data_IF_771192523693
#
_entry.id   IF_771192523693
#
_cell.length_a   1.000
_cell.length_b   1.000
_cell.length_c   1.000
_cell.angle_alpha   90.00
_cell.angle_beta   90.00
_cell.angle_gamma   90.00
#
_symmetry.space_group_name_H-M   'P 1'
#
loop_
_entity.id
_entity.type
_entity.pdbx_description
1 polymer ?
#
# COMPACT_ATOMS: atom_id res chain seq x y z
N UNK A 1 -18.84 0.25 -10.55
CA UNK A 1 -19.00 0.38 -9.16
C UNK A 1 -18.82 -1.08 -8.94
N UNK A 2 -17.09 -0.60 -8.52
CA UNK A 2 -16.35 -2.47 -8.25
C UNK A 2 -16.31 -2.68 -6.97
N UNK A 3 -16.89 -2.00 -5.77
CA UNK A 3 -16.69 -1.60 -4.25
C UNK A 3 -17.49 -2.54 -4.05
N UNK A 4 -17.59 -3.85 -3.42
CA UNK A 4 -18.60 -5.11 -2.81
C UNK A 4 -19.19 -3.83 -1.05
N UNK A 5 -20.21 -4.46 -1.59
CA UNK A 5 -21.37 -4.66 -0.27
C UNK A 5 -20.79 -4.23 1.15
N UNK A 6 -21.02 -3.60 2.00
CA UNK A 6 -20.37 -3.50 3.05
C UNK A 6 -20.57 -5.21 3.87
N UNK A 7 -19.54 -5.59 5.08
CA UNK A 7 -19.77 -6.74 5.51
C UNK A 7 -20.10 -6.54 6.85
N UNK A 8 -21.28 -6.71 7.63
CA UNK A 8 -21.56 -6.91 9.03
C UNK A 8 -20.25 -7.38 9.43
N UNK A 9 -20.23 -8.72 9.20
CA UNK A 9 -18.96 -9.10 9.77
C UNK A 9 -17.82 -9.49 8.85
N UNK A 10 -16.92 -9.08 9.10
CA UNK A 10 -15.79 -9.51 7.83
C UNK A 10 -15.11 -11.00 7.79
N UNK A 11 -14.97 -11.42 6.55
CA UNK A 11 -15.04 -12.74 6.81
C UNK A 11 -13.45 -13.26 6.99
N UNK A 12 -12.73 -12.72 7.78
CA UNK A 12 -11.15 -12.45 8.09
C UNK A 12 -11.09 -12.56 9.46
N UNK A 13 -10.35 -13.00 10.16
CA UNK A 13 -9.84 -13.45 11.68
C UNK A 13 -8.82 -12.24 12.05
N UNK A 14 -8.83 -11.35 11.42
CA UNK A 14 -7.23 -10.07 11.06
C UNK A 14 -7.19 -9.30 9.79
N UNK A 15 -6.66 -8.26 9.93
CA UNK A 15 -6.65 -7.00 8.61
C UNK A 15 -5.13 -6.56 9.43
N UNK A 16 -4.41 -6.59 8.14
CA UNK A 16 -2.66 -5.68 7.72
C UNK A 16 -2.99 -4.71 6.84
N UNK A 17 -2.39 -3.71 7.38
CA UNK A 17 -2.67 -2.24 6.62
C UNK A 17 -1.02 -1.87 6.34
N UNK A 18 -0.26 -2.16 5.64
CA UNK A 18 1.06 -1.72 5.27
C UNK A 18 0.99 -0.48 5.07
N UNK A 19 1.37 0.22 5.11
CA UNK A 19 1.53 1.84 4.36
C UNK A 19 0.74 2.18 3.93
N UNK A 20 -0.64 2.26 4.52
CA UNK A 20 -2.23 2.57 4.33
C UNK A 20 -2.01 4.25 4.06
N UNK A 21 -2.52 4.72 3.25
CA UNK A 21 -2.98 5.90 2.41
C UNK A 21 -4.67 6.36 3.19
N UNK A 22 -5.09 5.78 3.91
CA UNK A 22 -6.69 6.20 4.68
C UNK A 22 -6.44 7.19 5.48
N UNK A 23 -7.17 8.40 5.39
CA UNK A 23 -6.55 9.39 6.22
C UNK A 23 -8.35 9.98 6.49
N UNK A 24 -8.54 10.20 7.23
CA UNK A 24 -9.70 10.86 8.16
C UNK A 24 -10.01 12.37 7.73
N UNK A 25 -11.35 12.58 6.60
CA UNK A 25 -11.60 13.64 6.30
C UNK A 25 -11.05 15.13 6.84
N UNK A 26 -11.21 15.20 8.00
CA UNK A 26 -10.83 16.48 8.87
C UNK A 26 -8.98 17.20 8.70
N UNK A 27 -8.34 16.02 8.94
CA UNK A 27 -6.72 15.90 8.36
C UNK A 27 -6.42 16.33 7.75
N UNK A 28 -7.35 14.94 6.25
CA UNK A 28 -7.29 15.96 4.81
C UNK A 28 -7.53 17.45 3.96
N UNK A 29 -8.71 17.80 4.73
CA UNK A 29 -9.20 19.54 4.32
C UNK A 29 -7.97 20.22 5.29
N UNK A 30 -7.29 20.18 6.29
CA UNK A 30 -6.29 21.04 7.17
C UNK A 30 -4.90 20.91 6.20
N UNK A 31 -4.43 20.03 5.47
CA UNK A 31 -3.27 19.61 4.75
C UNK A 31 -3.72 19.75 3.80
N UNK A 32 -4.81 20.29 3.07
CA UNK A 32 -4.86 19.95 1.58
C UNK A 32 -4.50 20.29 1.03
N UNK A 33 -3.86 21.45 1.10
CA UNK A 33 -3.45 22.54 -0.48
C UNK A 33 -1.49 21.72 0.01
N UNK A 34 -0.69 20.90 0.67
CA UNK A 34 0.61 20.22 0.70
C UNK A 34 -0.01 18.96 0.11
N UNK A 35 -1.09 18.41 0.09
CA UNK A 35 -1.65 17.19 -0.45
C UNK A 35 -1.41 17.21 -1.84
N UNK A 36 -1.92 18.27 -2.26
CA UNK A 36 -2.46 18.61 -3.85
C UNK A 36 -1.40 18.88 -4.36
N UNK A 37 -0.28 19.42 -3.82
CA UNK A 37 0.44 19.79 -4.63
C UNK A 37 1.71 18.25 -4.31
N UNK A 38 1.01 17.31 -3.56
CA UNK A 38 2.28 16.50 -3.62
C UNK A 38 1.52 15.50 -4.85
N UNK A 39 0.02 15.22 -4.61
CA UNK A 39 -0.03 14.85 -6.11
C UNK A 39 0.13 15.15 -7.31
N UNK A 40 0.30 16.70 -7.12
CA UNK A 40 0.30 16.86 -8.73
C UNK A 40 1.65 16.61 -9.04
N UNK A 41 2.77 16.69 -8.45
CA UNK A 41 3.86 16.30 -8.63
C UNK A 41 4.15 14.74 -9.05
N UNK A 42 3.41 13.99 -7.83
CA UNK A 42 3.33 12.60 -8.39
C UNK A 42 2.53 12.15 -9.69
N UNK A 43 1.45 12.37 -9.56
CA UNK A 43 1.10 12.63 -11.09
C UNK A 43 2.27 13.00 -12.26
N UNK A 44 2.59 14.34 -12.35
CA UNK A 44 3.28 14.45 -13.69
C UNK A 44 5.16 13.69 -13.06
N UNK A 45 5.43 12.71 -12.74
CA UNK A 45 6.36 12.36 -12.79
C UNK A 45 5.81 10.74 -12.88
N UNK A 46 4.65 10.31 -12.76
CA UNK A 46 4.27 9.27 -13.04
C UNK A 46 3.79 9.24 -15.21
N UNK A 47 3.52 10.47 -15.81
CA UNK A 47 3.08 10.58 -17.34
C UNK A 47 4.75 10.83 -17.49
N UNK A 48 5.42 11.79 -17.07
CA UNK A 48 6.74 11.46 -17.41
C UNK A 48 7.43 10.61 -17.60
N UNK A 49 7.42 9.38 -16.97
CA UNK A 49 8.31 8.07 -16.81
C UNK A 49 8.44 7.55 -17.96
N UNK A 50 9.47 7.01 -18.40
CA UNK A 50 9.91 6.17 -19.37
C UNK A 50 8.87 4.90 -18.88
N UNK A 51 8.60 4.34 -20.07
CA UNK A 51 7.49 3.15 -20.49
C UNK A 51 8.05 1.92 -21.04
N UNK A 52 9.06 2.23 -22.35
CA UNK A 52 9.34 1.58 -22.99
C UNK A 52 10.89 1.26 -23.04
N UNK A 53 11.06 -0.36 -23.20
CA UNK A 53 12.78 -0.61 -23.28
C UNK A 53 13.12 -1.50 -24.21
N UNK A 54 14.21 -1.34 -25.16
CA UNK A 54 14.40 -2.50 -25.91
C UNK A 54 14.55 -4.10 -25.49
N UNK A 55 14.80 -4.41 -24.21
CA UNK A 55 14.32 -5.69 -23.58
C UNK A 55 13.94 -5.57 -22.28
N UNK A 56 13.61 -6.45 -21.49
CA UNK A 56 13.61 -7.06 -20.26
C UNK A 56 15.04 -6.95 -19.56
N UNK A 57 16.27 -7.23 -19.86
CA UNK A 57 17.65 -6.69 -19.54
C UNK A 57 18.04 -5.17 -19.41
N UNK A 58 17.29 -4.60 -20.13
CA UNK A 58 17.52 -3.21 -20.35
C UNK A 58 16.74 -2.45 -19.33
N UNK A 59 15.56 -3.13 -19.30
CA UNK A 59 14.19 -2.48 -18.16
C UNK A 59 14.75 -2.76 -16.83
N UNK A 60 15.42 -4.09 -16.70
CA UNK A 60 15.81 -4.44 -15.19
C UNK A 60 17.05 -3.06 -14.47
N UNK A 61 18.62 -2.88 -15.53
CA UNK A 61 19.31 -2.32 -15.79
C UNK A 61 19.06 -0.75 -15.00
N UNK A 62 17.61 -0.42 -15.98
CA UNK A 62 16.95 1.04 -16.04
C UNK A 62 16.39 1.39 -14.63
N UNK A 63 15.66 -0.11 -14.01
CA UNK A 63 15.36 0.27 -12.47
C UNK A 63 16.46 -0.10 -11.33
N UNK A 64 16.65 -0.61 -11.28
CA UNK A 64 17.94 -1.21 -10.33
C UNK A 64 19.02 0.42 -10.05
N UNK A 65 19.20 1.40 -10.91
CA UNK A 65 19.86 2.60 -10.91
C UNK A 65 18.67 3.84 -10.30
N UNK A 66 17.68 3.70 -10.47
CA UNK A 66 17.01 5.19 -10.49
C UNK A 66 16.00 5.24 -9.28
N UNK A 67 15.33 6.31 -8.59
CA UNK A 67 14.19 6.64 -7.71
C UNK A 67 13.06 5.68 -8.22
N UNK A 68 12.09 5.18 -7.38
CA UNK A 68 12.16 4.65 -6.42
C UNK A 68 12.78 3.25 -6.18
N UNK A 69 12.78 2.85 -7.45
CA UNK A 69 13.32 1.44 -7.50
C UNK A 69 14.52 0.93 -7.14
N UNK A 70 15.62 1.95 -7.20
CA UNK A 70 17.04 1.51 -6.76
C UNK A 70 17.24 1.51 -5.17
N UNK A 71 15.70 1.74 -4.52
CA UNK A 71 15.63 1.18 -3.02
C UNK A 71 15.29 -0.18 -2.94
N UNK A 72 14.53 -0.60 -3.87
CA UNK A 72 14.15 -1.84 -3.68
C UNK A 72 14.69 -2.99 -3.51
N UNK A 73 14.32 -4.33 -3.16
CA UNK A 73 15.14 -5.93 -2.99
C UNK A 73 15.08 -5.55 -4.54
N UNK A 74 16.29 -6.52 -4.89
CA UNK A 74 16.82 -6.94 -6.60
C UNK A 74 15.49 -7.89 -6.58
N UNK A 75 15.10 -8.66 -6.17
CA UNK A 75 13.82 -9.53 -6.42
C UNK A 75 12.62 -8.54 -7.06
N UNK A 76 11.94 -8.00 -5.72
CA UNK A 76 11.10 -7.00 -6.52
C UNK A 76 11.53 -6.28 -8.11
N UNK A 77 12.20 -5.77 -7.82
CA UNK A 77 13.02 -5.24 -9.60
C UNK A 77 12.55 -6.25 -10.49
N UNK A 78 13.62 -7.91 -10.36
CA UNK A 78 12.99 -8.45 -11.29
C UNK A 78 11.72 -9.33 -11.63
N UNK A 79 10.88 -9.30 -10.42
CA UNK A 79 9.57 -9.54 -10.59
C UNK A 79 8.77 -8.66 -11.62
N UNK A 80 9.10 -8.01 -11.18
CA UNK A 80 8.60 -6.14 -11.93
C UNK A 80 9.27 -6.52 -13.67
N UNK A 81 10.00 -6.86 -14.00
CA UNK A 81 10.61 -6.72 -14.88
C UNK A 81 10.09 -8.23 -15.51
N UNK A 82 9.94 -9.12 -15.32
CA UNK A 82 9.59 -10.43 -15.24
C UNK A 82 7.78 -10.79 -15.71
N UNK A 83 7.07 -9.88 -14.75
CA UNK A 83 5.83 -9.90 -14.73
C UNK A 83 4.91 -8.53 -14.86
N UNK A 84 5.42 -7.55 -15.04
CA UNK A 84 5.20 -6.24 -15.01
C UNK A 84 5.24 -5.51 -16.84
N UNK A 85 6.33 -6.55 -17.17
CA UNK A 85 6.11 -5.63 -18.45
C UNK A 85 5.42 -6.61 -19.84
N UNK A 86 5.39 -6.65 -20.87
CA UNK A 86 5.00 -7.37 -22.09
C UNK A 86 5.65 -6.99 -23.45
N UNK A 87 5.41 -7.90 -24.09
CA UNK A 87 6.22 -6.89 -25.53
C UNK A 87 5.61 -6.12 -26.05
N UNK A 88 5.99 -5.10 -26.54
CA UNK A 88 5.62 -4.20 -27.41
C UNK A 88 4.85 -4.57 -28.59
N UNK A 89 3.46 -3.53 -28.58
CA UNK A 89 2.82 -3.85 -30.12
C UNK A 89 3.46 -3.73 -31.66
N UNK A 90 5.15 -2.90 -31.80
CA UNK A 90 5.84 -2.59 -32.20
C UNK A 90 7.12 -3.70 -31.65
N UNK A 91 7.15 -4.75 -31.90
CA UNK A 91 8.10 -5.89 -31.71
C UNK A 91 9.47 -5.02 -31.36
N UNK A 92 9.89 -4.61 -32.59
CA UNK A 92 11.58 -3.51 -32.83
C UNK A 92 11.31 -2.47 -31.41
N UNK A 93 10.68 -2.38 -30.89
CA UNK A 93 10.20 -1.19 -29.39
C UNK A 93 10.97 -2.16 -28.53
N UNK A 94 10.70 -3.54 -28.39
CA UNK A 94 11.00 -4.49 -27.24
C UNK A 94 10.06 -5.01 -26.44
N UNK A 95 10.04 -4.35 -24.67
CA UNK A 95 9.27 -4.28 -23.91
C UNK A 95 8.47 -3.00 -23.71
N UNK A 96 7.37 -3.17 -22.85
CA UNK A 96 6.95 -2.25 -22.43
C UNK A 96 5.75 -2.03 -20.97
N UNK A 97 5.67 -1.06 -20.33
CA UNK A 97 4.75 -1.41 -19.13
C UNK A 97 3.30 -2.20 -19.36
N UNK A 98 2.73 -3.14 -18.52
CA UNK A 98 1.72 -3.24 -18.80
C UNK A 98 -0.29 -2.74 -18.67
N UNK A 99 0.40 -1.39 -17.95
CA UNK A 99 -0.36 -0.88 -17.73
C UNK A 99 -0.07 0.78 -18.35
N UNK A 100 -1.07 1.28 -19.10
CA UNK A 100 -0.36 2.99 -19.19
C UNK A 100 -0.23 3.67 -18.49
N UNK A 101 0.44 4.82 -18.93
CA UNK A 101 1.07 5.86 -17.38
C UNK A 101 -0.28 6.52 -17.11
N UNK A 102 -0.81 6.61 -17.92
CA UNK A 102 -2.39 7.60 -17.98
C UNK A 102 -3.45 7.13 -16.81
N UNK A 103 -3.50 5.82 -16.66
CA UNK A 103 -4.28 4.74 -15.93
C UNK A 103 -3.46 5.12 -14.68
N UNK A 104 -2.14 4.77 -14.32
CA UNK A 104 -1.61 4.83 -12.64
C UNK A 104 -1.93 6.30 -12.57
N UNK A 105 -1.53 7.87 -13.28
CA UNK A 105 -1.43 8.41 -13.20
C UNK A 105 -2.70 9.42 -12.60
N UNK A 106 -3.89 8.49 -13.30
CA UNK A 106 -5.64 8.93 -13.15
C UNK A 106 -5.63 8.26 -11.31
N UNK A 107 -5.01 7.16 -10.85
CA UNK A 107 -5.40 6.83 -9.58
C UNK A 107 -5.08 7.71 -8.51
N UNK A 108 -3.99 8.54 -8.44
CA UNK A 108 -3.61 9.27 -7.65
C UNK A 108 -4.74 10.66 -6.79
N UNK A 109 -5.63 11.07 -7.61
CA UNK A 109 -5.77 12.03 -7.42
C UNK A 109 -7.34 11.50 -6.52
N UNK A 110 -7.50 10.18 -7.07
CA UNK A 110 -8.82 9.81 -6.02
C UNK A 110 -8.87 9.42 -4.78
N UNK A 111 -9.14 10.43 -3.95
CA UNK A 111 -8.77 10.37 -2.52
C UNK A 111 -10.15 10.13 -1.43
N UNK A 112 -11.24 10.06 -2.35
CA UNK A 112 -12.85 9.93 -1.46
C UNK A 112 -12.84 8.44 -0.97
N UNK A 113 -12.20 7.41 -1.36
CA UNK A 113 -11.80 5.55 -1.18
C UNK A 113 -11.24 6.16 0.17
N UNK A 114 -10.07 7.00 0.55
CA UNK A 114 -9.28 7.13 1.34
C UNK A 114 -10.22 7.17 2.85
N UNK A 115 -10.96 8.34 2.57
CA UNK A 115 -11.63 9.11 3.45
C UNK A 115 -12.57 8.11 3.88
N UNK A 116 -13.59 7.18 2.78
CA UNK A 116 -14.82 6.55 3.28
C UNK A 116 -14.02 5.31 3.96
N UNK A 117 -12.55 5.02 3.63
CA UNK A 117 -12.34 3.94 4.50
C UNK A 117 -11.72 4.16 5.72
N UNK A 118 -11.85 5.35 6.10
CA UNK A 118 -11.71 5.82 7.67
C UNK A 118 -12.55 5.89 8.50
N UNK A 119 -13.92 5.72 8.00
CA UNK A 119 -15.29 5.57 8.51
C UNK A 119 -15.24 3.86 9.28
N UNK A 120 -15.01 3.05 7.46
CA UNK A 120 -15.67 1.73 7.97
C UNK A 120 -14.42 1.19 8.48
N UNK A 121 -13.06 1.25 8.71
CA UNK A 121 -11.84 1.17 9.54
C UNK A 121 -12.34 1.08 11.23
N UNK A 122 -13.03 2.02 11.54
CA UNK A 122 -13.59 2.18 12.94
C UNK A 122 -14.56 1.06 13.20
N UNK A 123 -15.49 0.61 12.34
CA UNK A 123 -16.21 -0.15 12.54
C UNK A 123 -15.64 -1.69 12.12
N UNK A 124 -14.48 -1.88 11.44
CA UNK A 124 -13.74 -3.13 11.41
C UNK A 124 -13.55 -3.61 12.71
N UNK A 125 -12.28 -2.50 13.03
CA UNK A 125 -11.42 -2.51 14.33
C UNK A 125 -12.27 -2.70 15.84
N UNK A 126 -13.27 -2.83 15.49
CA UNK A 126 -14.57 -3.82 16.58
C UNK A 126 -14.70 -4.98 16.53
N UNK A 127 -14.70 -5.28 15.41
CA UNK A 127 -14.78 -6.63 14.97
C UNK A 127 -13.63 -7.83 15.34
N UNK A 128 -12.77 -7.42 14.35
CA UNK A 128 -11.16 -8.26 14.31
C UNK A 128 -9.88 -7.40 14.37
N UNK A 129 -8.90 -7.64 15.33
CA UNK A 129 -7.92 -7.21 15.30
C UNK A 129 -6.94 -6.66 13.71
N UNK A 130 -7.21 -5.42 13.98
CA UNK A 130 -6.42 -4.57 12.64
C UNK A 130 -4.69 -4.34 13.53
N UNK A 131 -3.88 -4.63 12.54
CA UNK A 131 -2.41 -4.38 12.47
C UNK A 131 -1.90 -2.94 11.77
N UNK A 132 -1.44 -2.56 12.00
CA UNK A 132 -0.98 -0.79 11.39
C UNK A 132 0.66 -1.70 10.88
N UNK A 133 1.20 -1.55 10.23
CA UNK A 133 2.81 -1.66 9.97
C UNK A 133 3.32 -0.66 8.31
N UNK A 134 4.16 0.20 8.95
CA UNK A 134 4.98 1.53 8.66
C UNK A 134 6.70 1.00 8.58
N UNK A 135 6.82 1.53 7.17
CA UNK A 135 8.46 2.14 6.85
C UNK A 135 8.70 2.69 8.24
N UNK A 136 9.62 2.78 8.56
CA UNK A 136 10.37 3.82 9.47
C UNK A 136 10.61 5.02 9.01
N UNK A 137 11.26 4.99 7.59
CA UNK A 137 11.86 6.06 6.88
C UNK A 137 10.40 7.10 6.57
N UNK A 138 10.54 8.01 6.66
CA UNK A 138 9.26 9.09 6.40
C UNK A 138 10.14 9.69 4.80
N UNK A 139 9.70 9.43 3.98
CA UNK A 139 9.44 9.91 2.59
C UNK A 139 8.35 10.41 1.77
N UNK A 140 7.87 10.01 1.57
CA UNK A 140 7.07 10.21 0.09
C UNK A 140 5.38 10.14 0.97
N UNK A 141 4.72 10.05 2.19
CA UNK A 141 4.19 9.84 3.00
C UNK A 141 4.03 11.00 4.27
N UNK A 142 3.53 11.82 4.73
CA UNK A 142 3.67 12.96 5.91
C UNK A 142 3.18 12.23 7.10
N UNK A 143 4.04 12.38 8.21
CA UNK A 143 3.55 11.84 8.97
C UNK A 143 1.93 11.64 10.18
N UNK A 144 1.24 12.85 9.50
CA UNK A 144 -0.14 13.26 9.65
C UNK A 144 -0.76 12.40 9.40
N UNK A 145 -0.01 11.70 8.18
CA UNK A 145 -1.15 9.96 7.25
C UNK A 145 -1.34 8.73 8.81
N UNK A 146 -0.09 8.79 9.15
CA UNK A 146 0.04 7.67 10.07
C UNK A 146 -0.45 7.80 11.49
N UNK A 147 0.08 9.70 11.57
CA UNK A 147 -0.66 9.92 13.12
C UNK A 147 -2.43 9.35 13.08
N UNK A 148 -3.19 9.74 12.02
CA UNK A 148 -4.43 9.93 11.42
C UNK A 148 -4.64 8.84 11.72
N UNK A 149 -4.46 7.06 11.52
CA UNK A 149 -4.42 5.57 11.63
C UNK A 149 -4.09 5.57 13.15
N UNK A 150 -3.24 6.11 14.03
CA UNK A 150 -3.25 5.64 15.21
C UNK A 150 -3.45 6.37 16.14
N UNK A 151 -4.35 7.59 15.75
CA UNK A 151 -5.06 8.03 16.72
C UNK A 151 -6.79 7.43 17.23
N UNK A 152 -6.95 6.80 18.53
CA UNK A 152 -7.65 6.24 18.64
C UNK A 152 -9.18 6.80 19.81
N UNK A 153 -8.85 8.13 19.65
CA UNK A 153 -9.53 8.91 19.60
C UNK A 153 -10.92 8.85 19.49
N UNK A 154 -11.31 8.69 18.19
CA UNK A 154 -12.60 8.45 17.34
C UNK A 154 -12.74 6.80 17.77
N UNK A 155 -12.36 5.92 18.40
CA UNK A 155 -12.93 4.25 18.80
C UNK A 155 -12.08 3.39 17.43
N UNK A 156 -11.52 4.24 16.90
CA UNK A 156 -10.12 3.45 15.81
C UNK A 156 -9.19 2.94 17.00
N UNK A 157 -9.85 1.61 17.40
CA UNK A 157 -8.64 0.52 18.34
C UNK A 157 -7.90 0.04 17.45
N UNK A 158 -7.06 0.28 17.21
CA UNK A 158 -5.98 -0.67 16.21
C UNK A 158 -4.87 -1.85 17.52
N UNK A 159 -5.08 -3.05 16.78
CA UNK A 159 -4.68 -3.78 17.74
C UNK A 159 -3.14 -3.80 17.40
N UNK A 160 -2.47 -3.36 17.01
CA UNK A 160 -1.09 -2.88 17.14
C UNK A 160 -0.68 -1.54 16.24
N UNK A 161 0.79 -0.84 16.36
CA UNK A 161 1.57 -0.22 15.36
C UNK A 161 3.05 -1.00 15.04
N UNK A 162 3.20 -0.90 14.44
CA UNK A 162 4.81 -1.52 13.97
C UNK A 162 5.42 -0.61 13.25
N UNK A 163 6.65 -1.04 13.16
CA UNK A 163 7.88 -0.05 12.21
C UNK A 163 8.53 -0.74 11.86
N UNK A 164 8.98 -0.94 10.37
CA UNK A 164 9.93 -2.00 9.81
C UNK A 164 11.40 -1.58 9.26
N UNK A 165 12.27 -1.37 10.23
CA UNK A 165 13.63 -0.87 10.05
C UNK A 165 13.85 -0.46 8.39
N UNK A 166 14.63 0.43 8.22
CA UNK A 166 15.16 0.98 7.44
C UNK A 166 14.64 1.01 6.08
N UNK A 167 13.26 1.11 5.77
CA UNK A 167 12.29 0.98 4.86
C UNK A 167 11.30 1.89 5.04
N UNK A 168 11.17 2.88 3.57
CA UNK A 168 10.41 3.56 3.42
C UNK A 168 8.86 3.23 2.87
N UNK A 169 7.90 4.30 2.21
CA UNK A 169 6.49 4.04 1.55
C UNK A 169 6.31 2.77 1.03
N UNK A 170 7.61 2.03 0.22
CA UNK A 170 7.56 0.68 -0.58
C UNK A 170 7.88 -0.39 0.10
N UNK A 171 7.82 -0.69 1.43
CA UNK A 171 8.55 -1.64 2.38
C UNK A 171 7.92 -2.56 2.02
N UNK A 172 7.34 -3.54 0.68
CA UNK A 172 6.72 -4.34 0.54
C UNK A 172 7.67 -4.63 -0.31
N UNK A 173 8.15 -3.49 -1.63
CA UNK A 173 9.14 -4.13 -2.29
C UNK A 173 10.62 -3.50 -1.80
N UNK A 174 10.83 -2.89 -0.49
CA UNK A 174 11.84 -2.38 -0.42
C UNK A 174 12.78 -3.36 0.69
N UNK A 175 11.42 -4.15 1.62
CA UNK A 175 12.54 -4.98 2.75
C UNK A 175 11.06 -5.94 2.76
N UNK A 176 11.29 -7.02 2.04
CA UNK A 176 9.78 -8.16 1.80
C UNK A 176 10.24 -8.73 3.16
N UNK A 177 11.32 -9.48 3.53
CA UNK A 177 11.43 -10.34 4.49
C UNK A 177 11.41 -9.75 6.16
N UNK A 178 11.90 -8.43 5.78
CA UNK A 178 11.12 -7.92 7.39
C UNK A 178 10.43 -7.48 7.77
N UNK A 179 9.29 -7.30 6.62
CA UNK A 179 7.78 -6.71 6.45
C UNK A 179 7.02 -8.39 7.05
N UNK A 180 7.42 -9.89 6.31
CA UNK A 180 6.91 -10.65 6.39
C UNK A 180 6.83 -11.25 7.70
N UNK A 181 8.49 -11.05 8.26
CA UNK A 181 8.50 -11.32 9.94
C UNK A 181 7.29 -10.34 10.49
N UNK A 182 7.33 -9.14 10.43
CA UNK A 182 6.40 -8.35 11.36
C UNK A 182 5.46 -8.65 11.33
N UNK A 183 4.64 -9.00 9.80
CA UNK A 183 3.30 -9.53 9.77
C UNK A 183 3.06 -11.00 10.33
N UNK A 184 3.99 -12.03 10.35
CA UNK A 184 4.12 -13.47 10.84
C UNK A 184 4.13 -13.55 12.50
N UNK A 185 5.03 -12.56 12.99
CA UNK A 185 4.89 -12.20 14.66
C UNK A 185 3.43 -11.69 14.78
N UNK A 186 2.68 -10.89 14.58
CA UNK A 186 1.43 -10.67 14.99
C UNK A 186 0.49 -11.96 14.62
N UNK A 187 0.32 -12.28 12.90
CA UNK A 187 -0.20 -13.98 13.12
C UNK A 187 -0.07 -14.79 13.93
N UNK A 188 1.44 -15.17 14.51
CA UNK A 188 1.21 -16.11 15.01
C UNK A 188 0.76 -15.67 16.85
N UNK A 189 0.33 -14.82 16.92
CA UNK A 189 -0.31 -14.09 18.30
C UNK A 189 -1.61 -14.46 18.29
N UNK A 190 -2.56 -14.68 16.72
CA UNK A 190 -3.78 -14.53 16.66
C UNK A 190 -4.64 -16.17 17.71
N UNK A 191 -4.93 -15.84 18.29
CA UNK A 191 -5.41 -17.28 18.71
C UNK A 191 -7.05 -17.78 17.95
N UNK A 192 -6.92 -19.02 17.33
CA UNK A 192 -7.80 -19.80 16.96
C UNK A 192 -9.52 -19.41 17.62
N UNK A 193 -10.33 -18.74 16.82
CA UNK A 193 -12.22 -18.11 17.69
C UNK A 193 -11.77 -19.95 18.11
N UNK A 194 -12.04 -20.26 19.61
CA UNK A 194 -12.93 -21.25 20.44
C UNK A 194 -14.66 -21.26 20.49
N UNK A 195 -14.73 -19.91 19.46
CA UNK A 195 -16.37 -19.59 19.55
C UNK A 195 -16.74 -20.85 18.30
N UNK A 196 -17.47 -21.89 18.37
CA UNK A 196 -17.39 -22.91 17.48
C UNK A 196 -17.99 -24.68 18.22
N UNK A 197 -17.11 -24.87 18.65
CA UNK A 197 -17.39 -26.04 19.28
C UNK A 197 -18.28 -26.31 20.79
N UNK A 198 -19.20 -25.92 20.39
CA UNK A 198 -20.06 -25.62 21.85
C UNK A 198 -21.31 -25.86 21.64
N UNK A 199 -22.44 -27.32 21.04
CA UNK A 199 -23.05 -27.50 21.39
C UNK A 199 -23.78 -28.46 20.21
N UNK A 200 -23.61 -29.75 20.39
CA UNK A 200 -24.74 -30.80 20.10
C UNK A 200 -23.71 -31.92 20.62
N UNK A 201 -24.19 -32.20 21.96
CA UNK A 201 -24.87 -33.71 22.28
C UNK A 201 -25.72 -33.76 23.36
#
# INVERSE_FOLDING_TARGET
MLTTQHFEVPPYVSMFLVESTITKKDIFERELEERMQYMDFVVNLTLNRKYEWDSKQKAFEYFRKRLPWSMWDERAIRLLVDHGLHDAPDLRKGVTLKWTREQEAASYPDTKPHQESAIYLSQVCKVIPVHLVWGERIEFMPEYLRDSLSDTSDGMNVASVSYVKDAGHMVVQEKPDSLARAISVKLDAIQPSTSGLGSKL
#
